data_IF_849232668126
#
_entry.id   IF_849232668126
#
_cell.length_a   1.000
_cell.length_b   1.000
_cell.length_c   1.000
_cell.angle_alpha   90.00
_cell.angle_beta   90.00
_cell.angle_gamma   90.00
#
_symmetry.space_group_name_H-M   'P 1'
#
loop_
_entity.id
_entity.type
_entity.pdbx_description
1 polymer ?
#
# COMPACT_ATOMS: atom_id res chain seq x y z
N UNK A 1 16.83 3.40 -10.13
CA UNK A 1 15.57 4.37 -10.95
C UNK A 1 14.19 2.99 -11.53
N UNK A 2 13.32 3.67 -11.37
CA UNK A 2 11.99 2.50 -12.18
C UNK A 2 12.04 3.02 -13.62
N UNK A 3 11.91 2.37 -14.62
CA UNK A 3 11.42 2.81 -16.07
C UNK A 3 10.29 3.08 -15.87
N UNK A 4 9.89 4.05 -16.31
CA UNK A 4 8.46 4.66 -16.20
C UNK A 4 7.62 4.47 -17.28
N UNK A 5 8.18 3.21 -18.25
CA UNK A 5 7.85 2.48 -19.19
C UNK A 5 6.90 1.33 -18.55
N UNK A 6 7.19 1.01 -17.98
CA UNK A 6 6.77 -0.09 -17.19
C UNK A 6 5.67 -0.09 -16.42
N UNK A 7 5.53 1.34 -15.51
CA UNK A 7 4.38 1.69 -14.32
C UNK A 7 3.74 2.89 -14.63
N UNK A 8 2.56 2.97 -14.96
CA UNK A 8 1.93 4.30 -14.97
C UNK A 8 1.95 5.16 -14.01
N UNK A 9 1.94 4.68 -12.39
CA UNK A 9 1.28 5.13 -10.95
C UNK A 9 2.34 4.35 -10.02
N UNK A 10 2.00 5.46 -9.04
CA UNK A 10 2.79 4.43 -7.89
C UNK A 10 1.72 4.98 -7.25
N UNK A 11 1.48 4.11 -5.04
CA UNK A 11 0.41 4.21 -4.59
C UNK A 11 1.73 4.16 -3.04
N UNK A 12 1.21 5.24 -2.93
CA UNK A 12 2.44 5.52 -1.29
C UNK A 12 1.45 5.10 -0.26
N UNK A 13 1.78 4.51 0.98
CA UNK A 13 0.83 3.58 1.97
C UNK A 13 1.00 4.45 3.43
N UNK A 14 0.37 5.03 4.19
CA UNK A 14 1.22 5.97 5.19
C UNK A 14 1.19 4.85 5.96
N UNK A 15 1.70 4.26 6.69
CA UNK A 15 2.14 3.24 7.77
C UNK A 15 2.99 3.62 9.10
N UNK A 16 2.40 2.75 9.70
CA UNK A 16 3.80 3.30 11.20
C UNK A 16 4.80 2.45 10.90
N UNK A 17 5.47 2.92 11.36
CA UNK A 17 7.30 2.21 11.30
C UNK A 17 6.97 0.45 11.72
N UNK A 18 6.32 0.54 13.08
CA UNK A 18 6.36 -1.09 13.28
C UNK A 18 5.55 -1.96 12.52
N UNK A 19 5.21 -1.37 11.22
CA UNK A 19 3.84 -2.35 10.01
C UNK A 19 4.74 -2.10 8.78
N UNK A 20 5.47 -1.03 8.80
CA UNK A 20 5.92 -0.86 7.50
C UNK A 20 6.51 -2.26 7.01
N UNK A 21 7.66 -2.48 7.39
CA UNK A 21 8.02 -3.73 7.09
C UNK A 21 7.38 -5.22 6.23
N UNK A 22 6.44 -5.30 7.42
CA UNK A 22 5.23 -6.38 7.22
C UNK A 22 4.70 -6.24 6.20
N UNK A 23 4.01 -5.43 5.87
CA UNK A 23 2.71 -4.78 4.57
C UNK A 23 3.88 -5.05 3.58
N UNK A 24 5.33 -4.29 3.29
CA UNK A 24 6.24 -4.87 2.19
C UNK A 24 6.41 -6.00 2.13
N UNK A 25 6.72 -6.71 2.88
CA UNK A 25 6.98 -8.15 2.69
C UNK A 25 5.69 -8.84 2.47
N UNK A 26 4.88 -8.51 2.76
CA UNK A 26 3.21 -9.45 2.05
C UNK A 26 3.03 -8.99 0.98
N UNK A 27 3.33 -7.57 0.74
CA UNK A 27 3.23 -7.12 -1.18
C UNK A 27 3.89 -7.54 -1.82
N UNK A 28 5.27 -8.01 -1.79
CA UNK A 28 6.37 -7.95 -2.61
C UNK A 28 6.38 -9.65 -3.20
N UNK A 29 5.55 -10.48 -3.17
CA UNK A 29 5.06 -11.40 -3.80
C UNK A 29 4.56 -11.21 -4.62
N UNK A 30 3.62 -10.42 -5.13
CA UNK A 30 2.77 -10.00 -6.05
C UNK A 30 2.36 -8.90 -6.55
N UNK A 31 3.01 -7.89 -5.86
CA UNK A 31 3.75 -6.70 -6.48
C UNK A 31 4.84 -6.27 -6.37
N UNK A 32 5.61 -4.95 -7.18
CA UNK A 32 6.82 -4.22 -6.79
C UNK A 32 6.50 -3.37 -5.77
N UNK A 33 7.11 -3.48 -4.52
CA UNK A 33 6.97 -2.43 -3.45
C UNK A 33 8.05 -2.05 -2.70
N UNK A 34 8.55 -1.59 -2.08
CA UNK A 34 9.77 -1.23 -1.84
C UNK A 34 9.31 -0.24 -0.42
N UNK A 35 10.02 0.11 0.95
CA UNK A 35 9.69 1.39 1.74
C UNK A 35 10.77 2.62 0.80
N UNK A 36 9.99 3.49 1.62
CA UNK A 36 10.87 5.10 1.77
C UNK A 36 10.78 5.70 2.16
N UNK A 37 12.17 6.23 2.78
CA UNK A 37 11.93 7.18 4.26
C UNK A 37 12.14 8.92 4.05
N UNK A 38 10.92 9.52 4.13
CA UNK A 38 11.19 11.15 3.21
C UNK A 38 12.47 11.61 4.29
N UNK A 39 12.90 13.02 4.40
CA UNK A 39 13.71 13.70 5.04
C UNK A 39 13.07 13.93 6.03
N UNK A 40 12.43 13.90 6.57
CA UNK A 40 11.35 14.54 7.91
C UNK A 40 10.80 12.95 8.74
N UNK A 41 11.76 11.93 8.09
CA UNK A 41 11.79 10.32 9.09
C UNK A 41 10.19 9.77 8.84
N UNK A 42 9.49 10.69 7.66
CA UNK A 42 8.34 9.66 7.89
C UNK A 42 8.48 8.48 6.80
N UNK A 43 7.86 7.19 7.20
CA UNK A 43 7.75 6.33 6.63
C UNK A 43 6.72 5.68 5.67
N UNK A 44 6.96 5.15 4.07
CA UNK A 44 6.10 5.17 3.39
C UNK A 44 6.33 3.81 3.11
N UNK A 45 5.44 2.59 2.63
CA UNK A 45 5.28 1.75 1.88
C UNK A 45 5.11 2.44 0.51
N UNK A 46 5.82 2.24 -0.62
CA UNK A 46 5.18 2.20 -2.27
C UNK A 46 5.35 0.90 -2.92
N UNK A 47 3.98 0.88 -3.38
CA UNK A 47 3.82 0.09 -4.84
C UNK A 47 3.65 0.94 -5.90
N UNK A 48 4.22 -0.19 -6.56
CA UNK A 48 3.85 0.24 -8.68
C UNK A 48 3.12 -0.42 -9.24
N UNK A 49 2.37 0.48 -9.63
CA UNK A 49 0.72 -0.16 -10.60
C UNK A 49 1.25 -0.01 -11.65
N UNK A 50 0.52 -0.97 -12.71
CA UNK A 50 0.41 -1.50 -13.94
C UNK A 50 -1.25 -1.08 -14.34
N UNK A 51 -1.34 0.16 -14.94
CA UNK A 51 -3.03 0.44 -14.87
C UNK A 51 -4.19 -0.35 -15.72
N UNK A 52 -3.22 -1.13 -16.90
CA UNK A 52 -3.96 -2.25 -17.71
C UNK A 52 -3.99 -3.06 -17.22
N UNK A 53 -3.14 -3.54 -16.06
CA UNK A 53 -3.89 -5.04 -15.63
C UNK A 53 -4.76 -4.78 -14.20
N UNK A 54 -5.15 -3.71 -14.12
CA UNK A 54 -6.21 -3.65 -13.24
C UNK A 54 -5.46 -4.18 -11.41
N UNK A 55 -4.01 -3.26 -11.40
CA UNK A 55 -3.51 -3.42 -10.20
C UNK A 55 -3.82 -2.54 -8.83
N UNK A 56 -4.97 -1.97 -9.09
CA UNK A 56 -4.91 -0.82 -8.11
C UNK A 56 -5.88 -2.14 -7.12
N UNK A 57 -6.71 -2.46 -7.58
CA UNK A 57 -7.50 -2.86 -7.09
C UNK A 57 -7.62 -4.60 -6.39
N UNK A 58 -6.60 -4.93 -7.02
CA UNK A 58 -5.70 -6.01 -6.85
C UNK A 58 -4.86 -5.62 -5.38
N UNK A 59 -3.96 -4.64 -5.66
CA UNK A 59 -3.13 -3.62 -4.52
C UNK A 59 -4.07 -3.53 -3.26
N UNK A 60 -5.31 -2.81 -3.63
CA UNK A 60 -6.28 -2.65 -2.31
C UNK A 60 -6.86 -3.90 -1.58
N UNK A 61 -6.96 -4.97 -2.26
CA UNK A 61 -7.36 -5.53 -1.83
C UNK A 61 -6.25 -6.65 -0.52
N UNK A 62 -5.42 -6.68 -1.57
CA UNK A 62 -4.14 -7.20 -0.52
C UNK A 62 -3.82 -6.86 0.63
N UNK A 63 -3.80 -5.14 0.39
CA UNK A 63 -3.47 -4.54 1.54
C UNK A 63 -4.70 -4.46 2.69
N UNK A 64 -5.53 -4.46 2.25
CA UNK A 64 -7.13 -4.39 3.41
C UNK A 64 -6.97 -6.34 3.77
N UNK A 65 -6.56 -7.12 2.91
CA UNK A 65 -6.54 -8.54 3.60
C UNK A 65 -5.26 -8.09 4.87
N UNK A 66 -3.85 -7.94 4.56
CA UNK A 66 -2.94 -7.52 5.81
C UNK A 66 -3.70 -6.86 6.64
N UNK A 67 -4.38 -5.93 6.67
CA UNK A 67 -4.71 -5.15 7.60
C UNK A 67 -6.04 -5.48 8.80
N UNK A 68 -6.42 -6.55 8.00
CA UNK A 68 -7.02 -7.55 9.09
C UNK A 68 -6.60 -8.19 9.61
N UNK A 69 -5.42 -9.25 8.98
CA UNK A 69 -4.70 -9.81 9.58
C UNK A 69 -3.51 -9.18 11.12
N UNK A 70 -3.45 -7.86 10.80
CA UNK A 70 -2.78 -7.36 11.72
C UNK A 70 -3.55 -5.92 12.54
N UNK A 71 -4.56 -6.30 11.99
CA UNK A 71 -5.51 -5.44 13.58
C UNK A 71 -5.85 -4.19 13.16
N UNK A 72 -5.22 -3.51 11.80
CA UNK A 72 -5.23 -2.13 11.35
C UNK A 72 -6.55 -1.53 10.74
N UNK A 73 -7.13 -0.67 11.42
CA UNK A 73 -8.45 -0.56 11.01
C UNK A 73 -8.98 0.48 10.19
N UNK A 74 -7.98 1.13 9.91
CA UNK A 74 -7.61 2.04 8.59
C UNK A 74 -6.28 2.73 8.37
N UNK A 75 -6.14 2.93 7.03
CA UNK A 75 -4.73 3.50 6.83
C UNK A 75 -5.10 4.67 5.97
N UNK A 76 -4.21 5.85 5.22
CA UNK A 76 -4.01 6.89 4.08
C UNK A 76 -3.22 6.04 3.54
N UNK A 77 -3.49 6.77 2.08
CA UNK A 77 -2.60 5.99 1.22
C UNK A 77 -2.62 7.49 -0.09
N UNK A 78 -1.81 7.74 -0.90
CA UNK A 78 -1.88 8.88 -1.76
C UNK A 78 -2.00 8.05 -3.16
N UNK A 79 -2.46 8.97 -4.01
CA UNK A 79 -2.69 7.87 -5.37
C UNK A 79 -2.46 9.57 -6.08
N UNK A 80 -2.26 9.85 -7.30
CA UNK A 80 -2.06 11.22 -8.58
C UNK A 80 -2.32 12.23 -7.38
N UNK A 81 -1.48 12.27 -6.42
CA UNK A 81 -1.29 13.81 -5.82
C UNK A 81 -2.56 13.79 -4.58
N UNK A 82 -3.78 12.74 -4.48
CA UNK A 82 -4.34 12.97 -3.75
C UNK A 82 -4.79 11.98 -2.70
N UNK A 83 -4.95 12.36 -1.62
CA UNK A 83 -5.42 11.45 -0.55
C UNK A 83 -6.44 10.55 -0.12
N UNK A 84 -6.06 9.40 0.28
CA UNK A 84 -7.43 8.43 0.28
C UNK A 84 -7.46 7.76 1.52
N UNK A 85 -8.51 7.14 2.25
CA UNK A 85 -8.60 6.39 3.44
C UNK A 85 -9.24 4.71 3.11
N UNK A 86 -8.01 4.08 3.13
CA UNK A 86 -8.50 2.78 3.40
C UNK A 86 -8.90 2.07 4.22
N UNK A 87 -10.09 1.60 4.63
CA UNK A 87 -10.69 0.70 5.45
C UNK A 87 -10.69 -0.39 5.72
N UNK A 88 -10.28 -1.11 6.19
CA UNK A 88 -10.00 -3.09 6.64
C UNK A 88 -11.78 -3.23 6.00
N UNK A 89 -11.81 -4.81 6.04
CA UNK A 89 -12.90 -5.25 5.28
C UNK A 89 -14.32 -5.09 6.91
N UNK A 90 -15.36 -4.69 6.50
CA UNK A 90 -16.61 -4.70 7.57
C UNK A 90 -16.25 -6.31 9.12
N UNK A 91 -16.56 -7.33 7.53
CA UNK A 91 -15.50 -8.81 8.35
C UNK A 91 -15.48 -9.00 9.52
N UNK A 92 -13.97 -8.48 8.90
CA UNK A 92 -12.56 -8.44 9.84
C UNK A 92 -13.01 -7.86 10.94
N UNK A 93 -13.78 -6.50 10.97
CA UNK A 93 -13.81 -6.11 12.39
C UNK A 93 -14.73 -6.10 13.34
N UNK A 94 -15.95 -6.87 12.70
CA UNK A 94 -16.96 -7.37 13.35
C UNK A 94 -17.07 -8.10 14.20
N UNK A 95 -15.70 -9.46 14.18
CA UNK A 95 -15.42 -10.62 14.66
C UNK A 95 -15.21 -10.34 16.36
#
# INVERSE_FOLDING_TARGET
>A
MYPESEFDEVVLFEVPASHADELCLRLKPTHLAWLHRTDEGDLYVVAALRVELDDLARLLRDVQAWMADSDVPYLLFVLDGREYELRAPAEALAA
#
